data_IF_655002899117
#
_entry.id   IF_655002899117
#
_cell.length_a   1.000
_cell.length_b   1.000
_cell.length_c   1.000
_cell.angle_alpha   90.00
_cell.angle_beta   90.00
_cell.angle_gamma   90.00
#
_symmetry.space_group_name_H-M   'P 1'
#
loop_
_entity.id
_entity.type
_entity.pdbx_description
1 polymer ?
#
# COMPACT_ATOMS: atom_id res chain seq x y z
N UNK A 1 -37.51 -54.79 -80.40
CA UNK A 1 -36.27 -54.69 -80.62
C UNK A 1 -36.01 -53.83 -80.65
N UNK A 2 -35.12 -53.13 -81.15
CA UNK A 2 -34.18 -51.55 -81.65
C UNK A 2 -34.86 -50.65 -80.92
N UNK A 3 -36.10 -50.23 -80.86
CA UNK A 3 -36.53 -48.95 -79.71
C UNK A 3 -36.27 -49.31 -78.29
N UNK A 4 -36.71 -50.37 -78.15
CA UNK A 4 -36.65 -50.55 -76.58
C UNK A 4 -34.58 -51.24 -76.35
N UNK A 5 -33.76 -51.92 -77.11
CA UNK A 5 -32.59 -51.97 -76.76
C UNK A 5 -31.75 -50.33 -76.69
N UNK A 6 -32.20 -49.48 -77.59
CA UNK A 6 -31.81 -48.24 -77.71
C UNK A 6 -32.93 -47.31 -76.16
N UNK A 7 -33.67 -48.06 -75.48
CA UNK A 7 -33.97 -47.02 -73.91
C UNK A 7 -33.01 -47.74 -73.14
N UNK A 8 -33.07 -48.81 -73.09
CA UNK A 8 -31.87 -49.57 -72.54
C UNK A 8 -30.81 -48.94 -72.62
N UNK A 9 -29.99 -49.60 -73.35
CA UNK A 9 -28.70 -48.45 -73.46
C UNK A 9 -28.82 -47.17 -73.07
N UNK A 10 -29.56 -46.41 -72.95
CA UNK A 10 -29.55 -45.04 -72.66
C UNK A 10 -29.86 -45.07 -70.50
N UNK A 11 -30.77 -45.87 -70.77
CA UNK A 11 -30.78 -46.11 -69.11
C UNK A 11 -29.32 -46.51 -68.41
N UNK A 12 -28.30 -47.72 -69.23
CA UNK A 12 -27.33 -47.59 -69.02
C UNK A 12 -26.34 -46.70 -68.76
N UNK A 13 -26.63 -46.26 -69.99
CA UNK A 13 -25.54 -44.98 -69.81
C UNK A 13 -25.78 -43.98 -68.34
N UNK A 14 -27.23 -43.95 -67.98
CA UNK A 14 -28.10 -42.95 -67.23
C UNK A 14 -26.93 -43.89 -65.49
N UNK A 15 -27.29 -44.89 -65.20
CA UNK A 15 -26.90 -45.51 -64.64
C UNK A 15 -25.57 -45.49 -63.93
N UNK A 16 -24.16 -45.54 -65.24
CA UNK A 16 -23.27 -45.45 -65.40
C UNK A 16 -22.26 -43.68 -64.84
N UNK A 17 -23.62 -42.84 -65.12
CA UNK A 17 -23.32 -41.94 -64.20
C UNK A 17 -23.51 -41.32 -62.78
N UNK A 18 -24.48 -42.78 -62.47
CA UNK A 18 -24.88 -42.32 -60.67
C UNK A 18 -23.68 -42.80 -59.81
N UNK A 19 -22.67 -43.58 -60.75
CA UNK A 19 -21.05 -44.43 -59.85
C UNK A 19 -22.26 -45.49 -59.46
N UNK A 20 -21.16 -46.56 -58.62
CA UNK A 20 -21.48 -47.84 -58.02
C UNK A 20 -22.53 -47.60 -56.64
N UNK A 21 -23.14 -48.19 -56.19
CA UNK A 21 -24.04 -48.27 -55.18
C UNK A 21 -23.54 -48.64 -53.90
N UNK A 22 -23.04 -47.16 -53.06
CA UNK A 22 -22.92 -47.73 -51.58
C UNK A 22 -24.04 -48.09 -50.54
N UNK A 23 -23.67 -49.79 -50.54
CA UNK A 23 -24.55 -50.08 -49.75
C UNK A 23 -24.44 -50.46 -48.47
N UNK A 24 -23.46 -49.37 -48.01
CA UNK A 24 -23.04 -49.01 -46.69
C UNK A 24 -24.08 -47.59 -45.63
N UNK A 25 -24.57 -47.16 -47.18
CA UNK A 25 -25.30 -45.65 -47.03
C UNK A 25 -26.08 -45.79 -46.18
N UNK A 26 -27.38 -46.78 -46.00
CA UNK A 26 -28.10 -46.89 -45.50
C UNK A 26 -27.60 -47.23 -43.72
N UNK A 27 -26.94 -48.37 -43.41
CA UNK A 27 -26.05 -48.14 -42.12
C UNK A 27 -25.74 -46.73 -41.56
N UNK A 28 -24.65 -46.03 -42.42
CA UNK A 28 -24.55 -44.35 -42.01
C UNK A 28 -25.49 -43.75 -42.07
N UNK A 29 -26.58 -44.14 -42.69
CA UNK A 29 -27.77 -42.86 -42.86
C UNK A 29 -28.12 -43.28 -41.19
N UNK A 30 -28.49 -44.45 -41.20
CA UNK A 30 -29.25 -44.85 -39.56
C UNK A 30 -28.32 -44.06 -38.27
N UNK A 31 -27.06 -44.74 -38.72
CA UNK A 31 -25.89 -44.11 -37.34
C UNK A 31 -25.79 -42.12 -37.52
N UNK A 32 -25.89 -41.98 -38.46
CA UNK A 32 -26.31 -40.57 -38.63
C UNK A 32 -27.11 -40.00 -37.73
N UNK A 33 -28.57 -40.69 -38.01
CA UNK A 33 -30.11 -40.30 -37.80
C UNK A 33 -30.21 -40.17 -36.27
N UNK A 34 -29.04 -42.00 -35.57
CA UNK A 34 -29.11 -41.70 -33.94
C UNK A 34 -28.08 -40.33 -33.48
N UNK A 35 -27.39 -40.29 -33.81
CA UNK A 35 -26.23 -39.52 -33.73
C UNK A 35 -26.53 -37.97 -33.71
N UNK A 36 -27.65 -37.60 -34.53
CA UNK A 36 -28.45 -36.26 -34.85
C UNK A 36 -29.54 -36.33 -33.23
N UNK A 37 -30.17 -37.73 -33.28
CA UNK A 37 -31.31 -37.96 -32.22
C UNK A 37 -30.35 -37.08 -30.89
N UNK A 38 -29.54 -37.63 -30.91
CA UNK A 38 -28.35 -37.96 -29.43
C UNK A 38 -28.20 -35.99 -28.94
N UNK A 39 -27.62 -35.56 -29.98
CA UNK A 39 -26.83 -33.78 -30.41
C UNK A 39 -28.28 -33.09 -30.40
N UNK A 40 -29.50 -33.26 -30.04
CA UNK A 40 -30.57 -32.76 -30.42
C UNK A 40 -31.48 -32.61 -28.80
N UNK A 41 -31.17 -33.63 -28.30
CA UNK A 41 -31.49 -34.18 -26.90
C UNK A 41 -30.33 -33.60 -25.92
N UNK A 42 -28.88 -33.24 -26.16
CA UNK A 42 -27.98 -32.49 -25.22
C UNK A 42 -28.31 -31.25 -25.56
N UNK A 43 -28.13 -31.16 -26.72
CA UNK A 43 -28.67 -29.51 -27.19
C UNK A 43 -29.50 -28.99 -26.37
N UNK A 44 -30.91 -29.70 -25.88
CA UNK A 44 -31.90 -29.26 -25.11
C UNK A 44 -31.33 -29.38 -23.80
N UNK A 45 -30.73 -29.78 -23.17
CA UNK A 45 -30.73 -30.14 -21.72
C UNK A 45 -29.35 -29.09 -21.17
N UNK A 46 -28.97 -28.89 -22.54
CA UNK A 46 -27.86 -27.68 -22.27
C UNK A 46 -28.27 -26.22 -22.51
N UNK A 47 -29.51 -25.88 -23.14
CA UNK A 47 -30.15 -25.05 -23.33
C UNK A 47 -31.37 -24.90 -21.62
N UNK A 48 -31.87 -25.84 -21.36
CA UNK A 48 -32.64 -26.22 -19.87
C UNK A 48 -31.77 -25.69 -18.80
N UNK A 49 -30.59 -26.33 -18.42
CA UNK A 49 -29.22 -25.83 -17.48
C UNK A 49 -29.41 -24.73 -17.71
N UNK A 50 -28.77 -23.79 -19.45
CA UNK A 50 -28.49 -22.64 -18.87
C UNK A 50 -29.63 -21.71 -18.62
N UNK A 51 -30.71 -21.77 -18.84
CA UNK A 51 -31.68 -21.14 -18.36
C UNK A 51 -32.03 -20.88 -16.90
N UNK A 52 -31.98 -22.57 -16.30
CA UNK A 52 -32.06 -22.47 -14.88
C UNK A 52 -30.91 -22.08 -14.36
N UNK A 53 -29.41 -22.10 -14.94
CA UNK A 53 -28.09 -21.24 -14.30
C UNK A 53 -28.59 -19.52 -14.07
N UNK A 54 -28.86 -19.04 -15.62
CA UNK A 54 -29.77 -17.87 -15.24
C UNK A 54 -30.69 -17.25 -14.18
N UNK A 55 -31.65 -18.23 -13.76
CA UNK A 55 -32.22 -17.97 -12.91
C UNK A 55 -32.11 -18.04 -11.33
N UNK A 56 -31.01 -18.96 -11.44
CA UNK A 56 -30.47 -19.07 -10.22
C UNK A 56 -29.39 -17.56 -9.74
N UNK A 57 -28.76 -17.03 -11.04
CA UNK A 57 -27.73 -15.91 -10.88
C UNK A 57 -28.70 -14.57 -10.46
N UNK A 58 -29.89 -14.46 -11.28
CA UNK A 58 -31.03 -13.44 -10.82
C UNK A 58 -31.37 -13.86 -9.54
N UNK A 59 -31.79 -14.42 -8.77
CA UNK A 59 -31.61 -14.79 -7.82
C UNK A 59 -31.05 -14.48 -6.41
N UNK A 60 -29.96 -14.67 -6.87
CA UNK A 60 -28.44 -14.50 -6.14
C UNK A 60 -28.11 -12.99 -5.82
N UNK A 61 -28.06 -12.62 -7.38
CA UNK A 61 -28.39 -10.90 -7.14
C UNK A 61 -29.09 -10.09 -6.29
N UNK A 62 -30.27 -10.40 -6.26
CA UNK A 62 -31.35 -10.33 -5.44
C UNK A 62 -31.32 -10.26 -4.10
N UNK A 63 -30.79 -11.48 -3.57
CA UNK A 63 -30.59 -11.71 -2.53
C UNK A 63 -29.30 -10.67 -1.85
N UNK A 64 -28.22 -10.83 -2.86
CA UNK A 64 -26.75 -10.22 -2.69
C UNK A 64 -27.03 -8.42 -2.14
N UNK A 65 -27.86 -7.74 -2.94
CA UNK A 65 -28.57 -6.32 -3.25
C UNK A 65 -29.53 -6.60 -1.77
N UNK A 66 -30.42 -7.20 -1.39
CA UNK A 66 -31.23 -7.38 0.15
C UNK A 66 -30.44 -7.65 1.05
N UNK A 67 -29.47 -8.22 1.14
CA UNK A 67 -28.70 -8.31 1.80
C UNK A 67 -27.63 -6.90 2.44
N UNK A 68 -26.80 -6.64 1.24
CA UNK A 68 -26.49 -5.50 1.10
C UNK A 68 -27.21 -4.30 1.85
N UNK A 69 -28.18 -3.96 1.22
CA UNK A 69 -29.49 -2.49 1.87
C UNK A 69 -29.44 -2.70 3.07
N UNK A 70 -29.78 -4.23 4.14
CA UNK A 70 -30.20 -4.36 5.19
C UNK A 70 -28.90 -4.16 5.90
N UNK A 71 -27.86 -4.86 5.58
CA UNK A 71 -25.98 -4.14 6.62
C UNK A 71 -25.74 -3.25 6.16
N UNK A 72 -25.84 -2.73 4.92
CA UNK A 72 -25.56 -1.04 5.60
C UNK A 72 -26.30 0.40 6.34
N UNK A 73 -27.79 -0.45 6.18
CA UNK A 73 -28.46 0.51 7.02
C UNK A 73 -28.78 -0.02 8.53
N UNK A 74 -28.23 -1.05 8.99
CA UNK A 74 -27.66 -1.20 10.37
C UNK A 74 -26.13 -0.45 10.43
N UNK A 75 -24.94 -0.71 9.66
CA UNK A 75 -23.90 0.27 9.74
C UNK A 75 -24.62 2.28 9.89
N UNK A 76 -25.07 2.47 8.85
CA UNK A 76 -25.17 3.55 8.89
C UNK A 76 -25.61 4.29 10.07
N UNK A 77 -27.05 3.24 10.75
CA UNK A 77 -27.21 3.81 11.97
C UNK A 77 -26.24 3.49 12.94
N UNK A 78 -25.76 2.86 13.29
CA UNK A 78 -24.50 2.45 14.38
C UNK A 78 -23.28 3.54 13.47
N UNK A 79 -22.96 4.25 12.63
CA UNK A 79 -21.92 5.31 12.16
C UNK A 79 -22.57 6.83 12.70
N UNK A 80 -23.60 7.05 12.31
CA UNK A 80 -24.28 8.15 13.17
C UNK A 80 -24.32 8.36 14.54
N UNK A 81 -24.11 7.21 15.39
CA UNK A 81 -24.39 6.93 16.96
C UNK A 81 -22.88 7.62 17.16
N UNK A 82 -22.04 6.16 16.53
CA UNK A 82 -20.60 6.56 16.81
C UNK A 82 -20.04 8.10 16.37
N UNK A 83 -20.12 8.67 15.64
CA UNK A 83 -19.49 9.89 14.88
C UNK A 83 -20.10 10.70 15.64
N UNK A 84 -21.13 10.81 16.63
CA UNK A 84 -22.00 11.48 17.52
C UNK A 84 -21.18 11.72 18.61
N UNK A 85 -20.66 10.38 19.28
CA UNK A 85 -20.00 9.78 20.19
C UNK A 85 -18.47 10.51 20.42
N UNK A 86 -17.75 10.10 18.66
CA UNK A 86 -16.55 10.57 19.18
C UNK A 86 -16.60 11.91 18.78
N UNK A 87 -17.05 12.61 18.26
CA UNK A 87 -17.93 14.51 17.62
C UNK A 87 -18.48 15.16 18.14
N UNK A 88 -18.69 15.84 19.06
CA UNK A 88 -19.75 16.41 19.98
C UNK A 88 -20.20 17.75 18.79
N UNK A 89 -21.05 17.81 18.63
CA UNK A 89 -22.26 18.91 17.57
C UNK A 89 -21.77 18.54 16.36
N UNK A 90 -21.45 17.31 15.97
CA UNK A 90 -20.96 16.75 14.40
C UNK A 90 -22.05 15.96 14.12
N UNK A 91 -21.61 15.87 13.39
CA UNK A 91 -22.78 14.73 12.77
C UNK A 91 -22.66 13.90 11.54
N UNK A 92 -22.02 12.55 11.35
CA UNK A 92 -21.63 11.96 10.54
C UNK A 92 -22.74 11.00 9.74
N UNK A 93 -23.12 10.68 8.72
CA UNK A 93 -24.19 9.32 7.49
C UNK A 93 -23.12 9.36 6.69
N UNK A 94 -23.60 7.71 6.33
CA UNK A 94 -23.13 7.68 5.05
C UNK A 94 -25.09 7.34 3.76
N UNK A 95 -24.08 7.70 2.85
CA UNK A 95 -24.78 7.46 1.29
C UNK A 95 -24.22 6.41 0.37
N UNK A 96 -25.11 5.90 0.13
CA UNK A 96 -24.75 5.33 -1.88
C UNK A 96 -25.17 5.92 -2.70
N UNK A 97 -23.99 6.42 -3.87
CA UNK A 97 -24.26 7.22 -4.86
C UNK A 97 -25.76 6.67 -5.22
N UNK A 98 -25.72 5.49 -5.56
CA UNK A 98 -26.41 4.79 -6.46
C UNK A 98 -27.51 3.70 -5.84
N UNK A 99 -28.86 4.14 -5.11
CA UNK A 99 -29.60 3.29 -4.22
C UNK A 99 -30.34 1.99 -4.95
N UNK A 100 -30.28 2.41 -6.28
CA UNK A 100 -31.16 1.50 -7.21
C UNK A 100 -30.11 0.04 -7.66
N UNK A 101 -29.01 0.20 -7.92
CA UNK A 101 -28.11 -0.61 -8.13
C UNK A 101 -26.31 -0.18 -7.38
N UNK A 102 -26.24 -0.78 -5.71
CA UNK A 102 -25.69 -0.33 -4.86
C UNK A 102 -24.49 -1.19 -5.14
N UNK A 103 -23.95 -2.10 -6.41
CA UNK A 103 -23.11 -2.20 -7.13
C UNK A 103 -22.17 -1.31 -8.03
N UNK A 104 -22.77 -0.74 -8.69
CA UNK A 104 -22.44 0.20 -9.99
C UNK A 104 -22.18 1.65 -9.52
N UNK A 105 -21.85 1.86 -8.59
CA UNK A 105 -21.72 3.19 -7.33
C UNK A 105 -20.72 3.43 -6.61
N UNK A 106 -20.46 4.01 -5.42
CA UNK A 106 -19.42 4.01 -4.68
C UNK A 106 -20.59 4.55 -3.50
N UNK A 107 -19.74 4.55 -2.08
CA UNK A 107 -19.79 4.92 -0.57
C UNK A 107 -19.58 6.44 -0.48
N UNK A 108 -19.99 7.00 -0.62
CA UNK A 108 -20.30 8.69 0.13
C UNK A 108 -20.31 8.34 1.94
N UNK A 109 -19.25 9.54 2.38
CA UNK A 109 -19.45 9.01 3.89
C UNK A 109 -19.49 10.89 4.07
N UNK A 110 -20.91 11.37 4.49
CA UNK A 110 -21.20 12.56 5.02
C UNK A 110 -20.77 12.79 6.09
N UNK A 111 -19.25 13.64 5.95
CA UNK A 111 -19.04 14.55 7.68
C UNK A 111 -18.84 15.55 8.04
N UNK A 112 -20.15 15.80 8.78
CA UNK A 112 -19.99 17.37 9.16
C UNK A 112 -19.28 17.62 10.60
N UNK A 113 -17.99 18.03 10.30
CA UNK A 113 -17.67 18.27 11.97
C UNK A 113 -17.86 19.89 12.53
N UNK A 114 -17.83 19.87 13.94
CA UNK A 114 -18.68 21.41 14.46
C UNK A 114 -17.95 22.34 14.35
N UNK A 115 -18.85 22.84 14.21
CA UNK A 115 -18.71 24.33 13.45
C UNK A 115 -18.56 24.77 11.97
N UNK A 116 -18.16 23.40 10.92
CA UNK A 116 -18.33 23.76 9.81
C UNK A 116 -19.47 23.18 8.77
N UNK A 117 -20.12 23.81 7.87
CA UNK A 117 -20.92 23.77 7.03
C UNK A 117 -21.27 22.59 6.41
N UNK A 118 -22.75 21.95 6.27
CA UNK A 118 -23.46 21.02 6.15
C UNK A 118 -22.76 20.76 4.07
N UNK A 119 -22.29 21.63 3.47
CA UNK A 119 -21.47 21.06 2.54
C UNK A 119 -20.19 21.10 1.86
N UNK A 120 -19.63 21.21 3.04
CA UNK A 120 -18.11 20.76 3.11
C UNK A 120 -17.18 19.53 2.46
N UNK A 121 -16.93 19.53 1.27
CA UNK A 121 -16.71 18.23 1.21
C UNK A 121 -15.35 17.25 1.91
N UNK A 122 -15.48 15.88 1.13
CA UNK A 122 -14.39 15.34 2.03
C UNK A 122 -13.12 15.73 2.05
N UNK A 123 -12.86 16.08 0.96
CA UNK A 123 -11.01 16.88 0.72
C UNK A 123 -10.87 17.94 1.06
N UNK A 124 -11.88 18.61 2.17
CA UNK A 124 -11.39 20.37 2.78
C UNK A 124 -11.78 19.91 4.07
N UNK A 125 -11.81 18.63 4.62
CA UNK A 125 -11.43 18.36 6.02
C UNK A 125 -10.01 18.26 6.76
N UNK A 126 -9.51 18.67 7.01
CA UNK A 126 -8.29 18.50 8.18
C UNK A 126 -8.19 16.84 8.32
N UNK A 127 -6.79 16.34 8.49
CA UNK A 127 -6.20 15.20 8.70
C UNK A 127 -6.64 14.16 9.56
N UNK A 128 -6.98 15.00 10.91
CA UNK A 128 -7.41 14.57 11.88
C UNK A 128 -8.37 14.09 12.02
N UNK A 129 -9.63 15.15 11.27
CA UNK A 129 -11.07 14.91 10.99
C UNK A 129 -11.10 13.79 9.84
N UNK A 130 -10.39 13.61 9.15
CA UNK A 130 -10.51 12.33 7.92
C UNK A 130 -10.28 11.30 8.98
N UNK A 131 -9.34 10.90 9.57
CA UNK A 131 -9.00 9.89 10.49
C UNK A 131 -10.13 9.58 11.60
N UNK A 132 -10.49 10.83 12.17
CA UNK A 132 -11.94 10.52 13.21
C UNK A 132 -13.01 9.95 12.24
N UNK A 133 -13.61 10.28 11.13
CA UNK A 133 -14.40 9.61 10.20
C UNK A 133 -14.28 8.39 9.54
N UNK A 134 -12.98 8.11 9.42
CA UNK A 134 -12.58 6.77 9.16
C UNK A 134 -12.51 5.29 10.29
N UNK A 135 -12.32 5.87 11.29
CA UNK A 135 -12.44 5.48 13.17
C UNK A 135 -13.60 5.29 13.25
N UNK A 136 -14.45 6.02 12.70
CA UNK A 136 -16.07 5.96 13.16
C UNK A 136 -16.79 4.69 12.46
N UNK A 137 -16.35 4.62 11.31
CA UNK A 137 -16.72 4.01 10.13
C UNK A 137 -16.54 2.49 10.69
N UNK A 138 -14.97 2.33 11.19
CA UNK A 138 -14.31 0.77 11.61
C UNK A 138 -15.16 0.56 12.96
N UNK A 139 -15.21 1.36 14.00
CA UNK A 139 -16.04 1.28 14.90
C UNK A 139 -17.84 0.88 14.70
N UNK A 140 -18.24 1.43 13.33
CA UNK A 140 -18.93 0.96 13.23
C UNK A 140 -19.89 0.01 12.50
N UNK A 141 -18.87 -0.46 12.04
CA UNK A 141 -18.92 -2.43 11.39
C UNK A 141 -18.84 -3.50 12.38
N UNK A 142 -17.76 -2.78 13.58
CA UNK A 142 -17.67 -3.47 14.77
C UNK A 142 -18.55 -3.73 15.47
N UNK A 143 -19.64 -3.05 15.74
CA UNK A 143 -21.20 -2.52 16.34
C UNK A 143 -22.25 -3.80 15.48
N UNK A 144 -21.94 -3.77 14.01
CA UNK A 144 -22.77 -4.86 13.88
C UNK A 144 -22.30 -6.08 13.46
N UNK A 145 -20.84 -6.81 13.75
CA UNK A 145 -20.28 -8.07 13.38
C UNK A 145 -19.17 -7.51 14.65
N UNK A 146 -19.41 -8.32 15.52
CA UNK A 146 -17.73 -8.25 17.22
C UNK A 146 -17.24 -9.15 16.71
N UNK A 147 -16.04 -8.45 16.24
CA UNK A 147 -15.01 -9.74 16.55
C UNK A 147 -14.30 -10.21 18.16
N UNK A 148 -13.37 -10.66 17.97
CA UNK A 148 -13.17 -11.28 19.66
C UNK A 148 -12.22 -10.48 19.89
N UNK A 149 -11.20 -10.10 19.25
CA UNK A 149 -9.98 -9.21 19.39
C UNK A 149 -10.25 -8.03 18.52
N UNK A 150 -9.09 -6.89 18.62
CA UNK A 150 -9.00 -6.04 17.68
C UNK A 150 -7.66 -5.05 18.13
N UNK A 151 -6.58 -5.25 17.28
CA UNK A 151 -5.49 -4.36 17.08
C UNK A 151 -5.20 -3.28 16.22
N UNK A 152 -4.92 -2.29 16.91
CA UNK A 152 -4.90 -0.73 16.72
C UNK A 152 -3.24 -0.22 16.40
N UNK A 153 -3.12 0.04 15.01
CA UNK A 153 -1.88 0.89 15.15
C UNK A 153 -1.33 2.74 14.93
N UNK A 154 -1.14 3.16 15.65
CA UNK A 154 -1.03 4.33 15.46
C UNK A 154 -1.90 5.74 15.21
N UNK A 155 -3.23 4.86 15.97
CA UNK A 155 -4.14 5.23 15.25
C UNK A 155 -4.56 7.24 15.33
N UNK A 156 -3.80 7.21 17.08
CA UNK A 156 -3.82 8.24 17.37
C UNK A 156 -2.70 9.44 17.31
N UNK A 157 -1.97 8.74 16.57
CA UNK A 157 -0.41 9.67 15.87
C UNK A 157 -0.98 11.16 15.25
N UNK A 158 -2.12 10.83 14.07
CA UNK A 158 -2.43 12.23 13.79
C UNK A 158 -3.75 12.95 14.03
N UNK A 159 -4.05 12.79 15.51
CA UNK A 159 -4.99 13.58 16.64
C UNK A 159 -4.49 14.10 17.68
N UNK A 160 -5.47 15.36 17.58
CA UNK A 160 -5.44 16.16 19.10
C UNK A 160 -5.76 15.07 20.70
N UNK A 161 -4.86 15.82 21.43
CA UNK A 161 -5.58 15.15 22.78
C UNK A 161 -6.78 14.97 23.29
N UNK A 162 -7.70 15.95 22.86
CA UNK A 162 -9.50 15.63 23.17
C UNK A 162 -9.48 14.22 22.18
N UNK A 163 -9.41 14.60 21.21
CA UNK A 163 -10.31 12.78 20.15
C UNK A 163 -9.76 11.95 20.63
N UNK A 164 -7.79 12.10 20.91
CA UNK A 164 -6.98 10.66 21.65
C UNK A 164 -7.79 10.12 23.01
N UNK A 165 -8.18 10.98 23.80
CA UNK A 165 -8.99 10.57 24.66
C UNK A 165 -10.43 9.91 24.65
N UNK A 166 -11.03 10.74 23.53
CA UNK A 166 -12.15 10.12 23.22
C UNK A 166 -12.46 8.70 22.70
N UNK A 167 -11.40 8.35 22.12
CA UNK A 167 -10.82 7.11 21.04
C UNK A 167 -10.44 6.09 22.11
N UNK A 168 -9.51 6.41 23.36
CA UNK A 168 -9.02 5.49 24.32
C UNK A 168 -10.39 5.30 25.44
N UNK A 169 -11.17 6.21 25.64
CA UNK A 169 -12.10 6.43 26.35
C UNK A 169 -13.50 5.14 25.57
N UNK A 170 -13.52 5.64 24.40
CA UNK A 170 -14.66 4.20 23.69
C UNK A 170 -13.89 2.80 23.59
N UNK A 171 -12.76 2.86 23.34
CA UNK A 171 -11.83 1.46 23.35
C UNK A 171 -12.04 0.30 24.92
N UNK A 172 -12.03 1.49 25.59
CA UNK A 172 -12.26 0.78 27.36
C UNK A 172 -13.56 1.02 27.63
N UNK A 173 -14.47 1.41 27.03
CA UNK A 173 -16.13 0.86 27.08
C UNK A 173 -16.13 -0.74 26.34
N UNK A 174 -15.52 -0.35 24.88
CA UNK A 174 -15.63 -1.54 24.15
C UNK A 174 -14.84 -2.86 24.72
N UNK A 175 -13.89 -2.78 25.72
CA UNK A 175 -12.74 -3.83 26.40
C UNK A 175 -13.44 -5.12 27.03
N UNK A 176 -14.86 -4.28 27.81
CA UNK A 176 -15.57 -4.66 28.63
C UNK A 176 -16.11 -6.20 27.58
N UNK A 177 -15.78 -6.23 26.43
CA UNK A 177 -16.82 -7.46 25.36
C UNK A 177 -15.83 -7.64 23.85
N UNK A 178 -14.59 -7.08 24.06
CA UNK A 178 -13.78 -7.75 22.96
C UNK A 178 -12.45 -7.30 23.63
N UNK A 179 -11.27 -7.73 23.09
CA UNK A 179 -10.13 -7.71 23.57
C UNK A 179 -9.24 -6.56 22.92
N UNK A 180 -8.94 -5.58 23.44
CA UNK A 180 -8.37 -4.36 22.24
C UNK A 180 -6.86 -4.07 22.78
N UNK A 181 -6.17 -4.23 21.68
CA UNK A 181 -4.63 -3.80 21.79
C UNK A 181 -4.57 -3.08 20.81
N UNK A 182 -3.49 -1.50 21.57
CA UNK A 182 -3.62 -0.33 20.96
C UNK A 182 -1.92 -0.01 20.95
N UNK A 183 -1.26 0.22 20.35
CA UNK A 183 0.00 0.85 19.72
C UNK A 183 -0.17 2.32 19.84
N UNK A 184 0.36 2.74 20.49
CA UNK A 184 0.59 4.32 20.84
C UNK A 184 1.79 4.84 21.72
N UNK A 185 1.95 5.93 21.53
CA UNK A 185 3.06 6.74 22.21
C UNK A 185 2.11 7.92 22.59
N UNK A 186 0.73 8.02 22.70
CA UNK A 186 0.08 8.78 23.56
C UNK A 186 -0.57 8.69 25.23
N UNK A 187 0.47 9.63 25.71
CA UNK A 187 0.18 9.73 27.34
C UNK A 187 -1.58 9.28 27.55
N UNK A 188 -2.70 10.02 26.88
CA UNK A 188 -4.01 9.57 27.18
C UNK A 188 -4.41 8.52 26.94
N UNK A 189 -3.89 8.12 26.17
CA UNK A 189 -4.59 6.78 25.97
C UNK A 189 -3.53 5.51 26.88
N UNK A 190 -2.35 5.92 26.60
CA UNK A 190 -1.70 5.08 27.91
C UNK A 190 -2.43 4.76 29.28
N UNK A 191 -2.68 6.24 29.51
CA UNK A 191 -3.22 6.05 31.14
C UNK A 191 -4.40 5.28 31.22
N UNK A 192 -5.58 4.89 30.29
CA UNK A 192 -6.86 4.37 30.04
C UNK A 192 -6.32 2.75 29.82
N UNK A 193 -5.37 2.39 29.38
CA UNK A 193 -5.06 1.15 29.33
C UNK A 193 -4.99 0.11 30.64
N UNK A 194 -5.44 -0.98 30.84
CA UNK A 194 -5.39 -1.53 32.23
C UNK A 194 -4.04 -2.86 32.20
N UNK A 195 -3.05 -2.78 30.80
CA UNK A 195 -1.74 -3.28 31.17
C UNK A 195 -1.23 -2.78 30.08
N UNK A 196 0.09 -2.41 29.86
CA UNK A 196 1.12 -2.18 29.48
C UNK A 196 2.26 -3.02 28.65
N UNK A 197 2.97 -2.53 27.49
CA UNK A 197 3.99 -3.49 27.11
C UNK A 197 5.15 -2.51 26.95
N UNK A 198 5.91 -2.82 27.12
CA UNK A 198 7.01 -1.99 26.52
C UNK A 198 7.77 -2.81 25.82
N UNK A 199 8.19 -2.26 24.53
CA UNK A 199 9.66 -2.98 23.88
C UNK A 199 10.83 -1.57 23.80
N UNK A 200 12.21 -2.61 24.26
CA UNK A 200 12.97 -1.83 24.02
C UNK A 200 14.06 -2.58 23.28
N UNK A 201 15.04 -1.64 22.51
CA UNK A 201 16.35 -1.89 22.30
C UNK A 201 17.35 -1.13 22.77
N UNK A 202 18.63 -2.30 23.00
CA UNK A 202 19.21 -2.18 23.74
C UNK A 202 20.73 -2.14 23.08
N UNK A 203 20.31 -1.25 21.99
CA UNK A 203 22.01 -1.56 21.26
C UNK A 203 22.22 -2.50 20.23
N UNK A 204 22.19 -3.53 20.56
CA UNK A 204 22.10 -5.24 20.02
C UNK A 204 21.43 -5.49 18.94
N UNK A 205 20.71 -4.30 18.27
CA UNK A 205 19.66 -4.68 17.02
C UNK A 205 18.52 -5.53 17.50
N UNK A 206 18.32 -5.65 18.64
CA UNK A 206 17.02 -6.28 19.29
C UNK A 206 16.21 -6.30 19.95
N UNK A 207 15.05 -6.14 19.57
CA UNK A 207 13.71 -5.52 20.31
C UNK A 207 13.90 -6.41 21.67
N UNK A 208 13.81 -6.25 22.66
CA UNK A 208 13.07 -6.78 24.09
C UNK A 208 11.91 -6.16 24.54
N UNK A 209 10.68 -7.65 24.93
CA UNK A 209 10.07 -7.28 25.87
C UNK A 209 9.84 -7.12 27.29
N UNK A 210 9.03 -5.70 27.85
CA UNK A 210 8.94 -6.11 29.20
C UNK A 210 7.39 -5.57 29.36
N UNK A 211 7.06 -7.36 30.29
CA UNK A 211 6.30 -7.23 30.87
C UNK A 211 5.91 -7.17 31.97
N UNK A 212 6.59 -6.32 33.05
CA UNK A 212 6.02 -5.61 34.29
C UNK A 212 6.77 -3.76 34.06
N UNK A 213 6.00 -3.66 33.67
CA UNK A 213 6.48 -2.29 33.13
C UNK A 213 5.84 -1.40 34.15
N UNK A 214 6.70 -0.75 34.58
CA UNK A 214 6.40 0.76 35.95
C UNK A 214 5.60 1.87 34.82
N UNK A 215 3.97 2.51 35.42
CA UNK A 215 3.21 3.56 34.57
C UNK A 215 4.15 4.63 34.89
N UNK A 216 4.51 5.07 35.82
CA UNK A 216 5.38 6.29 35.90
C UNK A 216 6.11 5.99 34.81
N UNK A 217 7.17 5.59 34.88
CA UNK A 217 8.63 5.24 33.63
C UNK A 217 7.81 5.62 32.60
N UNK A 218 6.58 4.68 32.05
CA UNK A 218 6.01 4.49 30.66
C UNK A 218 5.13 5.88 30.33
N UNK A 219 4.91 7.21 31.26
CA UNK A 219 4.54 8.26 31.41
C UNK A 219 5.77 9.55 30.73
N UNK A 220 7.09 9.27 31.86
CA UNK A 220 7.94 9.59 31.72
C UNK A 220 8.63 9.47 30.26
N UNK A 221 8.90 7.82 29.61
CA UNK A 221 8.98 8.24 28.31
C UNK A 221 8.44 8.56 27.26
N UNK A 222 7.66 8.43 27.51
CA UNK A 222 6.21 9.46 26.47
C UNK A 222 6.13 10.75 26.50
N UNK A 223 6.69 11.32 27.61
CA UNK A 223 6.98 12.92 27.57
C UNK A 223 8.52 13.39 26.85
N UNK A 224 9.50 12.18 26.83
CA UNK A 224 10.54 12.46 26.11
C UNK A 224 10.45 12.32 24.43
N UNK A 225 9.51 11.23 24.22
CA UNK A 225 9.29 10.44 22.67
C UNK A 225 8.45 11.93 22.03
N UNK A 226 7.50 12.46 23.07
CA UNK A 226 6.44 13.67 22.37
C UNK A 226 7.56 14.91 22.32
N UNK A 227 8.13 15.11 22.82
CA UNK A 227 9.39 16.34 23.02
C UNK A 227 10.37 16.42 21.65
N UNK A 228 10.98 15.07 21.51
CA UNK A 228 11.99 14.64 20.65
C UNK A 228 11.01 14.50 19.27
N UNK A 229 9.95 14.43 18.49
CA UNK A 229 9.60 14.10 17.87
C UNK A 229 9.36 16.01 17.57
N UNK A 230 8.38 16.92 18.24
CA UNK A 230 8.55 17.80 18.25
C UNK A 230 9.46 18.57 17.90
N UNK A 231 10.53 18.70 18.43
CA UNK A 231 11.74 19.05 17.78
C UNK A 231 12.07 18.54 16.54
N UNK A 232 11.78 17.52 16.28
CA UNK A 232 12.06 16.95 14.94
C UNK A 232 11.14 17.94 13.94
N UNK A 233 9.95 17.82 13.95
CA UNK A 233 8.88 18.88 13.32
C UNK A 233 9.44 20.04 13.22
N UNK A 234 9.95 20.80 14.36
CA UNK A 234 10.21 21.53 14.54
C UNK A 234 11.36 22.45 13.44
N UNK A 235 12.60 21.38 13.65
CA UNK A 235 13.93 21.27 12.71
C UNK A 235 13.40 21.09 10.82
N UNK A 236 12.29 20.53 11.43
CA UNK A 236 11.61 19.86 9.50
C UNK A 236 11.08 21.07 8.96
N UNK A 237 10.35 21.89 9.99
CA UNK A 237 9.13 22.81 9.16
C UNK A 237 10.54 23.87 9.35
N UNK A 238 11.58 24.44 9.85
CA UNK A 238 12.45 25.60 9.72
C UNK A 238 13.82 25.10 8.50
N UNK A 239 13.71 23.83 8.19
CA UNK A 239 14.38 23.26 6.92
C UNK A 239 13.64 23.35 5.92
N UNK A 240 12.26 23.56 6.10
CA UNK A 240 11.41 23.68 4.75
C UNK A 240 11.19 25.23 4.64
N UNK A 241 11.46 25.81 5.61
CA UNK A 241 11.09 27.48 5.65
C UNK A 241 12.82 28.33 5.37
N UNK A 242 13.75 27.69 5.42
CA UNK A 242 15.14 28.11 5.01
C UNK A 242 15.33 28.41 3.51
N UNK A 243 15.22 29.32 3.10
CA UNK A 243 15.80 29.48 1.48
C UNK A 243 16.71 28.72 0.95
N UNK A 244 16.71 28.24 -0.54
CA UNK A 244 17.60 27.55 -1.57
C UNK A 244 18.87 28.55 -0.90
N UNK A 245 19.87 26.77 -0.50
CA UNK A 245 21.27 27.75 -0.94
C UNK A 245 21.85 27.80 -1.84
N UNK A 246 22.69 28.65 -1.99
CA UNK A 246 23.28 29.15 -3.88
C UNK A 246 24.19 27.92 -3.86
N UNK A 247 23.92 27.55 -5.31
CA UNK A 247 24.61 26.22 -5.35
C UNK A 247 26.11 26.21 -5.17
N UNK A 248 26.99 25.11 -5.08
CA UNK A 248 28.39 25.60 -5.05
C UNK A 248 29.32 25.69 -6.14
N UNK A 249 28.67 25.82 -7.11
CA UNK A 249 29.27 26.08 -8.62
C UNK A 249 29.10 27.53 -9.02
N UNK A 250 28.86 28.91 -8.32
CA UNK A 250 28.48 30.08 -8.36
C UNK A 250 29.30 30.43 -7.14
N UNK A 251 29.81 29.65 -6.06
CA UNK A 251 30.52 30.08 -5.10
C UNK A 251 32.21 30.61 -5.62
N UNK A 252 32.27 31.98 -5.03
CA UNK A 252 34.05 32.54 -5.39
C UNK A 252 34.80 31.27 -4.90
N UNK A 253 35.10 30.73 -5.42
CA UNK A 253 36.71 29.55 -5.62
C UNK A 253 37.73 30.62 -5.18
N UNK A 254 38.33 29.97 -4.49
CA UNK A 254 40.27 30.56 -3.88
C UNK A 254 40.68 30.19 -5.25
N UNK A 255 41.22 31.50 -5.71
CA UNK A 255 42.33 31.87 -6.40
C UNK A 255 43.17 30.36 -6.30
N UNK A 256 43.95 29.83 -7.66
CA UNK A 256 45.06 28.53 -7.47
C UNK A 256 46.28 29.41 -7.22
N UNK A 257 47.19 28.34 -6.22
CA UNK A 257 47.96 29.39 -5.18
C UNK A 257 48.98 29.37 -6.56
N UNK A 258 49.48 31.02 -5.98
CA UNK A 258 50.51 31.30 -7.38
C UNK A 258 51.80 30.23 -7.05
N UNK A 259 52.43 29.64 -7.48
CA UNK A 259 53.54 28.94 -7.85
C UNK A 259 54.91 28.92 -7.64
N UNK A 260 55.68 28.39 -6.98
CA UNK A 260 57.10 29.26 -6.17
C UNK A 260 57.14 29.77 -7.38
N UNK A 261 57.51 31.33 -6.89
CA UNK A 261 58.41 32.33 -7.47
C UNK A 261 60.01 32.33 -8.05
N UNK A 262 60.33 32.20 -9.35
CA UNK A 262 61.75 31.74 -10.04
C UNK A 262 62.61 32.72 -9.24
N UNK A 263 62.57 33.39 -8.54
CA UNK A 263 63.82 34.21 -7.33
C UNK A 263 64.12 33.15 -6.40
N UNK A 264 63.41 32.15 -6.10
CA UNK A 264 63.57 31.33 -5.59
C UNK A 264 64.85 29.97 -5.67
N UNK A 265 64.74 30.10 -7.01
CA UNK A 265 65.79 28.93 -7.93
C UNK A 265 66.93 28.60 -7.19
N UNK A 266 67.31 27.17 -6.47
CA UNK A 266 67.86 26.41 -6.07
C UNK A 266 69.24 26.56 -6.78
N UNK A 267 70.16 26.70 -6.48
CA UNK A 267 71.92 26.64 -7.18
C UNK A 267 71.84 25.46 -8.24
N UNK A 268 71.53 24.50 -8.29
CA UNK A 268 71.15 23.20 -9.13
C UNK A 268 70.91 23.92 -10.20
N UNK A 269 69.56 24.14 -10.81
CA UNK A 269 69.34 24.67 -11.94
C UNK A 269 70.49 25.71 -12.95
N UNK A 270 71.25 26.15 -11.98
CA UNK A 270 72.27 27.06 -12.89
C UNK A 270 73.65 25.78 -13.07
N UNK A 271 73.60 24.71 -12.65
CA UNK A 271 74.76 23.97 -12.88
C UNK A 271 74.47 22.93 -14.02
N UNK A 272 74.27 22.92 -14.24
CA UNK A 272 73.50 22.36 -16.00
C UNK A 272 73.75 20.78 -15.34
N UNK A 273 73.58 20.55 -14.19
CA UNK A 273 73.19 19.26 -14.19
C UNK A 273 71.78 18.25 -13.90
N UNK A 274 71.51 17.79 -14.83
CA UNK A 274 70.67 16.52 -14.74
C UNK A 274 70.62 15.70 -13.32
N UNK A 275 70.09 15.74 -11.95
CA UNK A 275 69.32 14.72 -11.14
C UNK A 275 68.64 14.20 -11.28
N UNK A 276 67.91 12.83 -11.06
CA UNK A 276 67.02 11.82 -11.38
C UNK A 276 66.78 11.70 -10.01
N UNK A 277 65.53 12.46 -9.21
CA UNK A 277 64.81 12.06 -7.83
C UNK A 277 64.90 10.12 -8.05
N UNK A 278 65.92 10.06 -7.48
CA UNK A 278 65.99 8.50 -6.81
C UNK A 278 66.63 8.85 -5.31
N UNK A 279 66.61 8.38 -4.00
CA UNK A 279 66.98 8.61 -2.97
C UNK A 279 67.73 9.80 -2.51
N UNK A 280 66.69 10.28 -1.77
CA UNK A 280 67.19 10.77 -0.46
C UNK A 280 66.33 11.74 0.36
N UNK A 281 65.46 11.41 1.38
CA UNK A 281 66.17 12.12 2.51
C UNK A 281 65.63 11.36 3.95
N UNK A 282 66.80 11.14 4.73
CA UNK A 282 66.18 10.06 6.11
C UNK A 282 65.42 11.15 7.29
N UNK A 283 64.49 9.61 7.64
CA UNK A 283 64.00 10.20 8.91
C UNK A 283 64.43 11.37 9.97
N UNK A 284 63.84 12.10 10.57
CA UNK A 284 63.76 13.23 11.80
C UNK A 284 61.99 12.84 12.11
N UNK A 285 62.49 12.36 13.45
CA UNK A 285 61.46 11.90 14.23
C UNK A 285 60.80 13.49 15.28
N UNK A 286 59.81 14.51 14.92
CA UNK A 286 59.46 14.94 15.81
C UNK A 286 58.64 14.80 16.52
N UNK A 287 58.04 14.45 17.31
CA UNK A 287 56.51 13.93 18.45
C UNK A 287 55.68 15.58 17.98
N UNK A 288 54.29 15.43 17.37
CA UNK A 288 53.17 16.26 16.63
C UNK A 288 52.45 15.15 15.84
N UNK A 289 51.38 15.40 15.99
CA UNK A 289 50.53 14.60 15.10
C UNK A 289 50.23 15.22 13.34
N UNK A 290 50.53 14.46 12.46
CA UNK A 290 50.95 15.26 11.04
C UNK A 290 49.42 15.64 10.93
N UNK A 291 49.50 16.52 9.95
CA UNK A 291 48.17 17.24 9.19
C UNK A 291 47.16 15.60 8.28
N UNK A 292 48.14 14.72 8.00
CA UNK A 292 48.15 13.89 7.42
C UNK A 292 46.56 12.84 8.36
N UNK A 293 47.10 12.52 9.68
CA UNK A 293 45.78 12.22 10.30
C UNK A 293 44.62 12.78 11.14
N UNK A 294 44.79 14.24 10.93
CA UNK A 294 43.67 14.72 10.16
C UNK A 294 42.96 14.91 9.20
N UNK A 295 43.28 14.48 8.34
CA UNK A 295 42.62 14.46 6.80
C UNK A 295 42.49 13.53 6.67
N UNK A 296 42.68 12.52 7.01
CA UNK A 296 42.56 10.72 7.10
C UNK A 296 41.33 10.85 7.92
N UNK A 297 41.28 11.33 9.44
CA UNK A 297 39.78 10.96 9.91
C UNK A 297 38.68 12.43 9.95
N UNK A 298 39.16 13.06 8.31
CA UNK A 298 38.01 14.09 7.85
C UNK A 298 37.26 13.13 6.96
N UNK A 299 38.22 12.34 6.16
CA UNK A 299 37.72 11.47 4.87
C UNK A 299 36.67 10.61 5.15
N UNK A 300 37.47 9.80 6.27
CA UNK A 300 36.76 8.47 7.35
C UNK A 300 35.34 9.54 7.74
N UNK A 301 35.16 10.54 8.14
CA UNK A 301 33.93 11.43 8.62
C UNK A 301 33.01 11.92 7.54
N UNK A 302 33.74 11.94 6.10
CA UNK A 302 32.67 12.54 4.84
C UNK A 302 32.21 11.47 3.96
N UNK A 303 32.92 9.73 4.49
CA UNK A 303 32.57 8.82 3.91
C UNK A 303 31.29 8.33 4.82
N UNK A 304 31.38 8.50 5.71
CA UNK A 304 29.81 8.27 6.79
C UNK A 304 29.06 9.23 6.78
N UNK A 305 29.40 10.37 6.36
CA UNK A 305 28.22 11.30 6.39
C UNK A 305 27.59 11.53 4.95
N UNK A 306 27.87 10.82 4.03
CA UNK A 306 27.46 10.22 2.55
C UNK A 306 26.90 9.13 2.77
N UNK A 307 27.79 8.21 3.19
CA UNK A 307 26.68 6.87 3.42
C UNK A 307 25.24 6.83 4.13
N UNK A 308 25.34 7.80 4.88
CA UNK A 308 24.22 7.91 6.15
C UNK A 308 22.98 9.06 4.87
N UNK A 309 23.49 9.91 4.14
CA UNK A 309 22.80 10.80 3.64
C UNK A 309 22.06 10.20 2.42
N UNK A 310 22.88 8.62 1.69
CA UNK A 310 22.30 8.10 0.69
C UNK A 310 21.25 6.53 1.40
N UNK A 311 21.25 6.62 2.58
CA UNK A 311 19.99 5.98 3.23
C UNK A 311 18.96 6.46 3.68
N UNK A 312 18.99 7.87 4.14
CA UNK A 312 18.11 9.18 4.03
C UNK A 312 17.42 9.72 3.32
N UNK A 313 18.00 9.21 1.99
CA UNK A 313 17.65 10.11 0.67
C UNK A 313 16.89 8.65 -0.31
N UNK A 314 17.24 7.67 0.28
CA UNK A 314 16.73 6.35 -0.51
C UNK A 314 15.26 6.47 -0.53
N UNK A 315 14.62 6.52 -1.78
CA UNK A 315 13.44 6.60 -1.78
C UNK A 315 12.74 4.96 -1.47
N UNK A 316 11.44 4.27 -0.82
CA UNK A 316 10.42 2.95 -0.38
C UNK A 316 10.33 2.66 -1.58
N UNK A 317 11.38 1.46 -2.55
CA UNK A 317 10.40 1.08 -3.54
C UNK A 317 9.72 0.17 -3.49
N UNK A 318 8.36 0.39 -3.68
CA UNK A 318 7.08 -0.14 -3.37
C UNK A 318 7.15 -2.13 -3.59
N UNK A 319 7.25 -2.56 -2.24
CA UNK A 319 6.68 -4.09 -2.39
C UNK A 319 6.25 -4.59 -4.16
N UNK A 320 6.25 -5.78 -4.33
CA UNK A 320 5.83 -6.05 -5.44
C UNK A 320 4.38 -6.82 -5.12
N UNK A 321 3.56 -6.35 -6.18
CA UNK A 321 2.01 -6.60 -5.57
C UNK A 321 2.24 -8.33 -5.66
N UNK A 322 1.33 -9.37 -4.90
CA UNK A 322 1.02 -10.16 -5.23
C UNK A 322 0.02 -10.85 -5.95
N UNK A 323 -0.35 -11.49 -7.39
CA UNK A 323 -1.17 -11.78 -8.05
C UNK A 323 -1.00 -12.29 -9.60
N UNK A 324 -1.34 -13.31 -10.24
CA UNK A 324 -2.27 -14.27 -10.39
C UNK A 324 -1.88 -15.24 -11.12
N UNK A 325 -1.99 -16.71 -10.96
CA UNK A 325 -1.86 -17.48 -12.14
C UNK A 325 -3.16 -17.66 -12.65
N UNK A 326 -3.08 -17.53 -14.35
CA UNK A 326 -3.98 -17.93 -15.23
C UNK A 326 -3.56 -18.61 -16.06
N UNK A 327 -4.08 -19.86 -16.28
CA UNK A 327 -4.44 -20.62 -17.46
C UNK A 327 -5.65 -20.08 -17.79
N UNK A 328 -6.51 -20.67 -19.05
CA UNK A 328 -5.92 -21.58 -20.40
C UNK A 328 -6.69 -20.80 -21.74
N UNK A 329 -6.67 -21.45 -22.45
CA UNK A 329 -5.90 -22.45 -23.77
C UNK A 329 -4.77 -22.28 -24.69
N UNK A 330 -4.82 -22.52 -25.70
CA UNK A 330 -5.11 -23.33 -26.60
C UNK A 330 -6.64 -22.78 -26.72
#
# INVERSE_FOLDING_TARGET
MAEAEKSVQGLERRLGHLGDVNMLAIEQYDTAVERIAGLVEDGKLLRDRRDQLVSIAEQLEDERKTRLMAVFDHVNKNFSRVYGILQPYGSGKLRMENPKNPFDGGLEMDCVPPGKSKNTRRSQLSGGEKSMAALALIFAIQDYEPGPFYYLDEVDQNLDPFNAERIATLCRMRSQRAQFMMVTLRKVSLILADHHIGITHAGDGRSRLITDFDRAAALEMSEEFEAERKAQAEAEAERAEMPELPDPEDMPRAPEPLGAPKSLGGLAERAGVEVTEGDAHEEIEAEGGTIESLRERTEDWTEDIVERDAVEQAPDDPEPEPEAEQKEAE
#
